data_IF_676543840860
#
_entry.id   IF_676543840860
#
_cell.length_a   1.000
_cell.length_b   1.000
_cell.length_c   1.000
_cell.angle_alpha   90.00
_cell.angle_beta   90.00
_cell.angle_gamma   90.00
#
_symmetry.space_group_name_H-M   'P 1'
#
loop_
_entity.id
_entity.type
_entity.pdbx_description
1 polymer ?
#
# COMPACT_ATOMS: atom_id res chain seq x y z
N UNK A 1 29.14 41.62 -70.77
CA UNK A 1 29.74 40.39 -70.35
C UNK A 1 29.56 39.64 -68.94
N UNK A 2 28.93 40.26 -67.82
CA UNK A 2 28.97 40.49 -66.35
C UNK A 2 27.79 40.45 -65.40
N UNK A 3 26.99 40.09 -65.88
CA UNK A 3 25.47 40.19 -65.36
C UNK A 3 24.91 39.20 -64.77
N UNK A 4 25.53 37.57 -64.77
CA UNK A 4 24.33 36.04 -64.55
C UNK A 4 24.98 35.52 -63.16
N UNK A 5 26.24 35.76 -62.66
CA UNK A 5 26.85 35.01 -61.50
C UNK A 5 25.88 35.45 -59.86
N UNK A 6 25.04 36.89 -60.31
CA UNK A 6 24.89 37.26 -58.83
C UNK A 6 23.49 36.44 -58.38
N UNK A 7 22.20 35.86 -59.61
CA UNK A 7 21.55 34.97 -58.91
C UNK A 7 21.31 34.18 -58.57
N UNK A 8 22.36 33.14 -58.81
CA UNK A 8 22.82 31.07 -58.57
C UNK A 8 23.31 31.78 -57.34
N UNK A 9 24.20 32.44 -56.71
CA UNK A 9 24.79 32.68 -55.45
C UNK A 9 23.81 32.77 -54.38
N UNK A 10 22.72 33.80 -54.69
CA UNK A 10 22.09 34.24 -54.01
C UNK A 10 21.12 32.99 -53.74
N UNK A 11 20.29 32.19 -54.55
CA UNK A 11 19.75 30.73 -54.85
C UNK A 11 20.19 29.99 -53.73
N UNK A 12 21.58 29.37 -53.93
CA UNK A 12 22.62 28.53 -53.17
C UNK A 12 22.48 28.88 -52.14
N UNK A 13 22.46 30.14 -51.45
CA UNK A 13 22.91 31.04 -49.82
C UNK A 13 21.64 31.07 -49.60
N UNK A 14 20.11 31.22 -50.16
CA UNK A 14 18.64 30.55 -49.36
C UNK A 14 18.46 29.50 -49.14
N UNK A 15 19.15 28.60 -50.30
CA UNK A 15 19.00 27.11 -50.36
C UNK A 15 19.55 26.42 -48.74
N UNK A 16 21.02 26.71 -48.52
CA UNK A 16 22.04 26.91 -47.50
C UNK A 16 21.19 27.26 -46.02
N UNK A 17 20.83 28.51 -46.19
CA UNK A 17 19.95 29.00 -44.87
C UNK A 17 18.64 28.24 -44.43
N UNK A 18 18.09 27.75 -45.75
CA UNK A 18 16.69 27.23 -45.03
C UNK A 18 17.56 25.30 -44.86
N UNK A 19 18.37 25.15 -45.37
CA UNK A 19 18.59 23.95 -44.57
C UNK A 19 19.38 23.60 -43.33
N UNK A 20 20.16 25.08 -42.95
CA UNK A 20 20.15 25.11 -41.38
C UNK A 20 19.24 25.47 -40.49
N UNK A 21 18.54 26.49 -41.15
CA UNK A 21 17.17 26.85 -40.15
C UNK A 21 16.32 25.44 -39.85
N UNK A 22 16.26 24.11 -40.95
CA UNK A 22 15.73 23.31 -40.92
C UNK A 22 16.56 21.79 -39.94
N UNK A 23 17.52 22.27 -39.96
CA UNK A 23 18.65 20.96 -39.18
C UNK A 23 18.28 21.65 -37.56
N UNK A 24 18.46 23.44 -37.35
CA UNK A 24 18.03 23.84 -36.16
C UNK A 24 16.76 23.37 -35.44
N UNK A 25 15.90 23.34 -36.63
CA UNK A 25 14.45 23.21 -36.22
C UNK A 25 14.07 21.20 -35.53
N UNK A 26 14.86 20.75 -36.27
CA UNK A 26 15.02 19.12 -35.41
C UNK A 26 15.84 18.99 -34.80
N UNK A 27 16.93 19.86 -34.44
CA UNK A 27 17.90 19.54 -33.46
C UNK A 27 16.54 19.87 -32.00
N UNK A 28 15.54 20.93 -32.04
CA UNK A 28 14.77 21.74 -31.37
C UNK A 28 13.84 20.46 -30.75
N UNK A 29 13.33 19.35 -31.76
CA UNK A 29 12.34 18.34 -31.61
C UNK A 29 13.07 17.03 -30.73
N UNK A 30 14.60 17.23 -30.57
CA UNK A 30 15.15 15.99 -29.60
C UNK A 30 15.34 16.01 -28.27
N UNK A 31 14.91 17.47 -27.87
CA UNK A 31 14.90 18.13 -26.19
C UNK A 31 13.88 17.40 -25.51
N UNK A 32 13.03 16.58 -26.12
CA UNK A 32 11.65 16.10 -25.38
C UNK A 32 11.90 14.24 -25.49
N UNK A 33 12.85 13.64 -25.33
CA UNK A 33 13.20 12.30 -24.81
C UNK A 33 12.29 12.49 -23.10
N UNK A 34 11.51 12.14 -22.88
CA UNK A 34 10.70 11.81 -21.71
C UNK A 34 12.13 11.02 -21.04
N UNK A 35 12.63 11.27 -20.14
CA UNK A 35 13.70 10.14 -19.21
C UNK A 35 12.49 8.68 -19.70
N UNK A 36 12.56 7.55 -20.23
CA UNK A 36 12.51 6.71 -20.11
C UNK A 36 13.01 5.95 -18.20
N UNK A 37 12.24 6.30 -18.13
CA UNK A 37 12.26 5.69 -16.34
C UNK A 37 12.53 3.69 -16.40
N UNK A 38 13.49 3.28 -16.61
CA UNK A 38 14.33 2.23 -16.81
C UNK A 38 13.87 1.36 -16.03
N UNK A 39 12.76 0.29 -16.01
CA UNK A 39 12.60 -0.81 -15.08
C UNK A 39 13.38 -0.67 -14.05
N UNK A 40 13.19 -0.51 -12.98
CA UNK A 40 13.91 0.11 -11.24
C UNK A 40 13.11 -0.01 -10.37
N UNK A 41 13.33 -1.83 -9.85
CA UNK A 41 12.75 -1.96 -8.88
C UNK A 41 14.07 -2.04 -7.85
N UNK A 42 14.22 -1.41 -6.89
CA UNK A 42 15.24 -1.07 -5.36
C UNK A 42 14.33 -0.52 -4.38
N UNK A 43 15.40 -1.54 -3.18
CA UNK A 43 15.01 -1.21 -2.00
C UNK A 43 16.33 -0.55 -1.37
N UNK A 44 16.52 0.77 -1.12
CA UNK A 44 17.82 1.42 -0.70
C UNK A 44 17.72 1.01 1.11
N UNK A 45 16.26 1.32 1.44
CA UNK A 45 16.13 1.29 3.47
C UNK A 45 15.13 0.30 3.17
N UNK A 46 15.26 -0.71 4.75
CA UNK A 46 16.27 -1.38 5.02
C UNK A 46 17.01 -2.20 4.51
N UNK A 47 18.72 -1.90 4.53
CA UNK A 47 19.63 -2.90 3.61
C UNK A 47 19.77 -3.74 4.21
N UNK A 48 20.21 -4.50 2.84
CA UNK A 48 20.04 -6.52 3.40
C UNK A 48 20.81 -6.57 4.57
N UNK A 49 20.76 -7.53 5.33
CA UNK A 49 21.29 -7.27 6.56
C UNK A 49 21.27 -6.50 7.70
N UNK A 50 20.62 -6.13 7.63
CA UNK A 50 20.34 -4.67 8.41
C UNK A 50 19.78 -5.23 9.55
N UNK A 51 19.98 -5.10 11.49
CA UNK A 51 18.93 -5.35 12.44
C UNK A 51 17.84 -4.66 12.33
N UNK A 52 16.30 -4.50 12.45
CA UNK A 52 15.55 -3.56 12.61
C UNK A 52 14.08 -4.41 13.78
N UNK A 53 13.82 -3.34 14.08
CA UNK A 53 12.60 -3.62 15.08
C UNK A 53 11.45 -1.93 15.27
N UNK A 54 10.34 -2.66 15.01
CA UNK A 54 9.50 -1.66 15.71
C UNK A 54 8.73 -0.95 13.84
N UNK A 55 8.27 0.21 13.72
CA UNK A 55 7.72 0.83 12.37
C UNK A 55 9.10 1.03 11.54
N UNK A 56 9.12 -0.25 10.41
CA UNK A 56 10.67 0.11 9.61
C UNK A 56 10.11 0.75 8.34
N UNK A 57 10.52 1.89 7.65
CA UNK A 57 10.26 2.53 6.30
C UNK A 57 11.07 2.12 5.20
N UNK A 58 10.51 1.61 4.43
CA UNK A 58 10.72 1.36 2.76
C UNK A 58 11.12 1.92 1.68
N UNK A 59 12.38 2.42 1.66
CA UNK A 59 12.57 3.45 1.09
C UNK A 59 13.23 2.92 -0.37
N UNK A 60 12.92 3.35 -1.33
CA UNK A 60 13.67 2.80 -2.61
C UNK A 60 12.89 3.52 -3.79
N UNK A 61 13.03 2.66 -5.11
CA UNK A 61 12.02 3.01 -6.23
C UNK A 61 11.14 2.02 -6.52
N UNK A 62 10.38 2.22 -7.49
CA UNK A 62 9.50 1.43 -7.66
C UNK A 62 9.04 1.46 -8.95
N UNK A 63 9.58 1.81 -10.33
CA UNK A 63 9.02 2.51 -11.33
C UNK A 63 9.53 1.48 -12.58
N UNK A 64 8.28 1.13 -13.37
CA UNK A 64 8.33 0.39 -15.18
C UNK A 64 7.76 1.01 -15.79
N UNK A 65 7.80 0.47 -16.91
CA UNK A 65 6.73 1.29 -18.22
C UNK A 65 6.54 0.64 -19.00
N UNK A 66 5.32 0.22 -18.55
CA UNK A 66 3.73 0.88 -18.66
C UNK A 66 3.91 0.49 -16.80
N UNK A 67 3.65 1.41 -16.41
CA UNK A 67 3.41 1.33 -14.99
C UNK A 67 1.96 0.86 -14.36
N UNK A 68 2.11 -0.17 -13.14
CA UNK A 68 0.44 -0.65 -13.35
C UNK A 68 0.49 -0.28 -11.34
N UNK A 69 1.05 -1.05 -11.08
CA UNK A 69 1.00 -1.06 -9.39
C UNK A 69 2.71 -1.77 -9.15
N UNK A 70 2.83 -1.11 -7.84
CA UNK A 70 4.13 -1.99 -6.61
C UNK A 70 3.63 -2.44 -5.54
N UNK A 71 4.17 -3.68 -5.25
CA UNK A 71 3.70 -4.74 -3.74
C UNK A 71 4.96 -4.88 -3.22
N UNK A 72 4.88 -4.37 -1.54
CA UNK A 72 5.51 -4.98 -0.76
C UNK A 72 5.51 -6.47 0.00
N UNK A 73 6.05 -7.43 0.01
CA UNK A 73 6.00 -8.38 0.94
C UNK A 73 6.93 -8.77 1.78
N UNK A 74 7.31 -9.73 2.83
CA UNK A 74 8.47 -10.36 3.73
C UNK A 74 7.85 -11.83 3.63
N UNK A 75 9.04 -11.91 3.57
CA UNK A 75 9.02 -14.13 4.52
C UNK A 75 9.99 -14.12 5.45
N UNK A 76 9.63 -15.03 6.26
CA UNK A 76 10.33 -15.18 7.41
C UNK A 76 11.28 -16.46 6.83
N UNK A 77 12.45 -16.17 7.31
CA UNK A 77 13.79 -17.46 6.76
C UNK A 77 14.03 -18.31 7.91
N UNK A 78 14.57 -19.59 7.31
CA UNK A 78 13.70 -20.47 6.04
C UNK A 78 12.58 -20.48 6.03
N UNK A 79 11.43 -20.63 5.11
CA UNK A 79 10.76 -20.70 4.06
C UNK A 79 10.80 -21.03 3.04
N UNK A 80 9.45 -21.76 2.27
CA UNK A 80 9.67 -21.90 1.28
C UNK A 80 9.86 -20.25 0.28
N UNK A 81 9.97 -20.63 -0.88
CA UNK A 81 10.42 -19.57 -1.86
C UNK A 81 9.10 -18.58 -2.40
N UNK A 82 8.03 -19.32 -2.23
CA UNK A 82 6.73 -18.45 -2.51
C UNK A 82 5.94 -18.29 -1.36
N UNK A 83 6.76 -18.20 -0.09
CA UNK A 83 5.65 -17.80 1.34
C UNK A 83 6.02 -16.53 1.49
N UNK A 84 5.65 -15.66 0.44
CA UNK A 84 5.53 -14.05 0.66
C UNK A 84 4.51 -13.51 1.26
N UNK A 85 4.55 -13.02 2.22
CA UNK A 85 3.21 -12.16 2.93
C UNK A 85 2.90 -11.01 2.57
N UNK A 86 2.03 -10.12 1.48
CA UNK A 86 1.61 -8.98 1.04
C UNK A 86 1.73 -7.97 2.71
N UNK A 87 2.35 -6.73 2.77
CA UNK A 87 1.48 -6.05 3.89
C UNK A 87 1.50 -4.66 3.43
N UNK A 88 2.12 -3.76 2.12
CA UNK A 88 1.99 -2.63 1.35
C UNK A 88 2.19 -2.64 0.19
N UNK A 89 1.78 -1.44 -0.15
CA UNK A 89 1.72 -1.38 -1.98
C UNK A 89 0.88 -0.10 -2.19
N UNK A 90 1.53 0.42 -3.85
CA UNK A 90 0.61 1.46 -4.37
C UNK A 90 0.60 1.37 -5.85
N UNK A 91 -0.45 1.99 -6.01
CA UNK A 91 -0.34 2.82 -7.55
C UNK A 91 0.10 3.60 -8.34
N UNK A 92 0.70 4.10 -7.57
CA UNK A 92 1.47 5.74 -8.40
C UNK A 92 3.27 5.30 -8.42
N UNK A 93 3.70 5.63 -8.99
CA UNK A 93 5.31 5.02 -9.37
C UNK A 93 6.04 5.99 -8.86
N UNK A 94 7.25 5.27 -7.44
CA UNK A 94 7.81 6.28 -6.71
C UNK A 94 9.29 5.94 -6.75
N UNK A 95 9.88 7.35 -6.60
CA UNK A 95 11.26 7.13 -6.89
C UNK A 95 12.36 7.96 -5.93
N UNK A 96 13.31 7.02 -5.48
CA UNK A 96 13.91 7.42 -4.31
C UNK A 96 13.33 8.23 -2.99
N UNK A 97 11.89 7.48 -2.57
CA UNK A 97 10.93 7.47 -2.13
C UNK A 97 10.74 6.56 -1.23
N UNK A 98 10.15 7.29 0.05
CA UNK A 98 9.08 5.76 0.73
C UNK A 98 7.96 5.17 -0.29
N UNK A 99 7.75 3.71 0.03
CA UNK A 99 7.29 2.61 -0.36
C UNK A 99 6.31 2.20 0.11
N UNK A 100 6.44 1.84 1.33
CA UNK A 100 5.65 1.78 2.93
C UNK A 100 6.19 1.59 4.14
N UNK A 101 5.32 1.32 5.02
CA UNK A 101 6.09 0.85 6.59
C UNK A 101 5.73 -0.87 6.76
N UNK A 102 6.81 -1.84 6.85
CA UNK A 102 6.93 -2.73 7.40
C UNK A 102 6.52 -2.52 8.74
N UNK A 103 5.96 -3.29 9.60
CA UNK A 103 6.04 -3.15 10.91
C UNK A 103 5.94 -4.44 11.49
N UNK A 104 7.31 -4.35 11.84
CA UNK A 104 8.30 -5.62 12.68
C UNK A 104 7.92 -5.79 13.64
N UNK A 105 7.16 -4.77 14.90
CA UNK A 105 6.57 -4.92 16.62
C UNK A 105 5.93 -6.28 16.53
N UNK A 106 5.20 -6.55 15.74
CA UNK A 106 4.59 -7.78 16.19
C UNK A 106 4.86 -9.03 15.08
N UNK A 107 6.06 -8.99 14.95
CA UNK A 107 6.83 -10.48 13.98
C UNK A 107 7.68 -11.17 15.11
N UNK A 108 7.52 -12.99 14.91
CA UNK A 108 8.52 -13.36 15.63
C UNK A 108 9.80 -13.11 15.65
N UNK A 109 10.54 -13.16 16.53
CA UNK A 109 12.75 -12.58 16.57
C UNK A 109 12.48 -13.83 15.09
N UNK A 110 13.68 -13.42 14.06
CA UNK A 110 14.19 -13.96 13.09
C UNK A 110 14.82 -13.02 11.91
N UNK A 111 15.06 -13.82 11.22
CA UNK A 111 15.41 -13.61 9.86
C UNK A 111 14.32 -13.19 8.87
N UNK A 112 14.84 -12.33 8.20
CA UNK A 112 13.65 -11.50 7.03
C UNK A 112 14.26 -11.48 5.72
N UNK A 113 13.28 -11.60 4.76
CA UNK A 113 13.72 -11.39 3.27
C UNK A 113 11.78 -10.12 2.80
N UNK A 114 12.87 -8.80 2.59
CA UNK A 114 11.45 -8.27 1.84
C UNK A 114 11.72 -8.27 0.14
N UNK A 115 10.73 -8.16 -0.48
CA UNK A 115 10.59 -8.46 -1.83
C UNK A 115 9.71 -7.06 -1.94
N UNK A 116 10.22 -6.42 -2.78
CA UNK A 116 9.63 -5.28 -3.96
C UNK A 116 9.11 -5.98 -5.21
N UNK A 117 8.16 -5.83 -5.61
CA UNK A 117 7.20 -6.22 -6.81
C UNK A 117 6.82 -5.45 -7.31
N UNK A 118 7.45 -4.93 -8.93
CA UNK A 118 7.08 -3.38 -9.22
C UNK A 118 5.77 -4.48 -11.07
N UNK A 119 4.82 -3.85 -11.10
CA UNK A 119 3.89 -4.76 -12.15
C UNK A 119 3.27 -3.57 -13.08
N UNK A 120 3.29 -4.47 -14.45
CA UNK A 120 3.03 -3.54 -15.71
C UNK A 120 1.71 -3.92 -16.05
N UNK A 121 1.19 -3.55 -16.74
CA UNK A 121 -0.42 -3.26 -17.30
C UNK A 121 -0.96 -4.45 -17.91
N UNK A 122 0.84 -5.11 -18.84
CA UNK A 122 0.47 -6.66 -18.74
C UNK A 122 0.80 -7.86 -18.46
N UNK A 123 0.46 -7.58 -16.79
CA UNK A 123 0.76 -8.65 -15.59
C UNK A 123 2.05 -8.79 -15.67
N UNK A 124 2.93 -8.40 -16.45
CA UNK A 124 4.70 -8.59 -16.36
C UNK A 124 5.24 -7.75 -15.11
N UNK A 125 6.07 -8.39 -14.40
CA UNK A 125 6.76 -7.54 -13.34
C UNK A 125 8.60 -7.63 -12.93
N UNK A 126 9.01 -6.74 -12.38
CA UNK A 126 10.52 -6.96 -11.97
C UNK A 126 10.36 -6.97 -10.36
N UNK A 127 11.00 -7.68 -9.98
CA UNK A 127 11.55 -8.20 -8.56
C UNK A 127 12.75 -7.25 -8.04
N UNK A 128 12.90 -6.80 -6.36
CA UNK A 128 13.80 -6.69 -5.91
C UNK A 128 13.42 -7.37 -4.56
N UNK A 129 15.12 -7.86 -4.06
CA UNK A 129 15.46 -8.74 -2.28
C UNK A 129 16.01 -7.98 -1.79
N UNK A 130 15.47 -7.62 -0.36
CA UNK A 130 16.72 -7.26 0.74
C UNK A 130 16.10 -8.61 1.62
N UNK A 131 17.35 -9.20 1.73
CA UNK A 131 17.18 -10.50 2.30
C UNK A 131 17.97 -10.23 3.78
N UNK A 132 17.86 -11.33 4.48
CA UNK A 132 19.07 -11.24 5.63
C UNK A 132 18.72 -9.68 7.17
N UNK A 133 17.38 -9.43 6.71
CA UNK A 133 17.01 -8.91 7.94
C UNK A 133 16.72 -9.03 9.21
N UNK A 134 17.37 -8.69 10.47
CA UNK A 134 17.14 -9.28 11.79
C UNK A 134 16.34 -8.95 12.27
N UNK A 135 14.56 -9.37 12.27
CA UNK A 135 13.66 -8.50 13.39
C UNK A 135 14.23 -9.39 14.91
N UNK A 136 14.63 -8.22 15.70
CA UNK A 136 14.75 -8.51 17.06
C UNK A 136 13.53 -7.55 17.67
N UNK A 137 12.74 -8.64 18.78
CA UNK A 137 12.04 -7.93 19.51
C UNK A 137 13.00 -7.45 20.69
N UNK A 138 13.21 -5.96 21.02
CA UNK A 138 13.96 -5.86 22.59
C UNK A 138 13.44 -6.33 23.63
N UNK A 139 14.20 -6.02 24.47
CA UNK A 139 13.42 -7.10 25.88
C UNK A 139 12.68 -6.56 26.38
N UNK A 140 11.40 -7.81 26.10
CA UNK A 140 9.83 -7.47 26.27
C UNK A 140 9.87 -7.02 27.91
N UNK A 141 8.80 -6.05 27.59
CA UNK A 141 8.68 -5.42 29.16
C UNK A 141 8.36 -6.70 29.75
N UNK A 142 9.47 -6.29 31.16
CA UNK A 142 9.52 -7.57 32.11
C UNK A 142 7.95 -7.24 33.13
N UNK A 143 7.01 -8.32 33.17
CA UNK A 143 5.97 -7.89 33.58
C UNK A 143 6.31 -7.16 35.44
N UNK A 144 6.36 -6.13 35.35
CA UNK A 144 6.01 -5.74 36.91
C UNK A 144 4.84 -6.02 37.39
N UNK A 145 5.25 -7.16 38.39
CA UNK A 145 4.29 -7.33 39.01
C UNK A 145 3.74 -6.97 40.02
N UNK A 146 3.04 -6.11 39.69
CA UNK A 146 1.74 -5.44 40.90
C UNK A 146 1.62 -5.88 42.01
N UNK A 147 1.59 -7.07 42.08
CA UNK A 147 1.62 -8.43 43.44
C UNK A 147 2.24 -7.52 44.45
N UNK A 148 1.24 -6.95 45.32
CA UNK A 148 2.24 -6.51 46.48
C UNK A 148 2.90 -7.11 47.33
N UNK A 149 4.23 -7.42 47.64
CA UNK A 149 5.11 -8.09 48.61
C UNK A 149 4.50 -8.27 49.60
N UNK A 150 4.25 -9.81 49.86
CA UNK A 150 3.28 -9.84 51.31
C UNK A 150 4.39 -9.52 52.68
N UNK A 151 3.72 -8.21 52.76
CA UNK A 151 4.48 -7.86 54.51
C UNK A 151 4.24 -9.00 54.87
N UNK A 152 5.62 -9.73 55.97
CA UNK A 152 5.14 -10.65 56.83
C UNK A 152 4.10 -9.91 58.03
N UNK A 153 3.11 -10.80 57.73
CA UNK A 153 2.41 -10.64 59.06
C UNK A 153 3.28 -10.75 60.51
N UNK A 154 3.52 -10.18 61.52
CA UNK A 154 4.40 -10.89 62.58
C UNK A 154 3.58 -11.71 62.99
N UNK A 155 4.33 -13.09 63.17
CA UNK A 155 3.71 -14.30 64.18
C UNK A 155 4.33 -13.81 65.46
N UNK A 156 2.85 -13.91 65.54
CA UNK A 156 2.50 -13.95 67.40
C UNK A 156 3.55 -14.78 67.98
N UNK A 157 4.62 -14.40 68.73
CA UNK A 157 5.46 -15.05 69.73
C UNK A 157 4.87 -15.44 70.96
N UNK A 158 3.86 -16.52 71.01
CA UNK A 158 2.87 -16.95 72.23
C UNK A 158 4.08 -17.19 72.98
N UNK A 159 3.50 -16.04 74.39
CA UNK A 159 4.89 -16.59 75.46
C UNK A 159 4.12 -17.20 76.08
N UNK A 160 4.65 -18.40 76.77
CA UNK A 160 3.86 -19.58 77.13
C UNK A 160 3.22 -19.23 78.71
N UNK A 161 1.98 -19.40 78.98
CA UNK A 161 1.27 -18.73 80.45
C UNK A 161 1.53 -19.81 81.66
N UNK A 162 2.02 -19.05 82.60
CA UNK A 162 2.09 -19.85 83.93
C UNK A 162 1.29 -21.00 83.95
N UNK A 163 2.11 -22.21 84.08
CA UNK A 163 1.20 -23.48 84.77
C UNK A 163 0.38 -23.82 85.81
N UNK A 164 -1.07 -23.09 86.00
CA UNK A 164 -1.86 -23.56 86.52
C UNK A 164 -1.97 -24.74 87.67
N UNK A 165 -1.76 -24.23 89.00
CA UNK A 165 -1.89 -24.99 90.24
C UNK A 165 -3.17 -25.49 90.56
N UNK A 166 -3.01 -27.19 90.79
CA UNK A 166 -4.58 -27.22 90.91
C UNK A 166 -5.17 -27.48 92.59
N UNK A 167 -6.21 -26.97 92.19
CA UNK A 167 -6.87 -26.45 93.41
C UNK A 167 -8.48 -27.03 93.35
N UNK A 168 -8.55 -28.24 94.14
CA UNK A 168 -9.86 -29.14 94.44
C UNK A 168 -10.97 -28.74 94.64
N UNK A 169 -11.80 -29.01 94.14
CA UNK A 169 -13.42 -27.89 94.37
C UNK A 169 -14.24 -28.14 93.66
N UNK A 170 -15.38 -28.84 94.16
CA UNK A 170 -16.70 -29.99 94.38
C UNK A 170 -17.93 -28.99 92.64
N UNK A 171 -17.98 -30.43 92.18
CA UNK A 171 -19.03 -30.43 91.94
C UNK A 171 -20.63 -29.49 91.14
N UNK A 172 -21.38 -29.47 90.20
CA UNK A 172 -22.60 -29.36 89.80
C UNK A 172 -23.04 -30.21 88.57
N UNK A 173 -24.41 -30.26 88.70
CA UNK A 173 -24.84 -30.49 87.40
C UNK A 173 -26.55 -30.46 87.58
N UNK A 174 -27.56 -30.17 86.53
CA UNK A 174 -27.55 -30.45 85.20
C UNK A 174 -27.84 -28.77 84.45
N UNK A 175 -29.01 -28.87 83.02
CA UNK A 175 -29.20 -29.68 81.75
C UNK A 175 -29.03 -28.87 80.32
N UNK A 176 -29.49 -29.15 79.80
CA UNK A 176 -30.72 -28.38 78.83
C UNK A 176 -30.52 -28.61 77.17
N UNK A 177 -31.04 -29.45 76.50
CA UNK A 177 -32.15 -29.76 75.56
C UNK A 177 -31.50 -29.30 73.95
N UNK A 178 -31.49 -30.00 72.65
CA UNK A 178 -32.15 -29.48 71.48
C UNK A 178 -31.32 -28.62 70.63
N UNK A 179 -30.48 -29.44 69.35
CA UNK A 179 -30.53 -29.61 68.12
C UNK A 179 -31.14 -28.56 66.99
N UNK A 180 -30.80 -28.73 65.44
CA UNK A 180 -30.89 -27.60 64.94
C UNK A 180 -32.14 -27.53 63.96
N UNK A 181 -32.24 -26.49 62.68
CA UNK A 181 -32.75 -26.62 61.37
C UNK A 181 -32.38 -25.25 60.88
N UNK A 182 -32.99 -25.29 59.64
CA UNK A 182 -32.43 -24.16 58.78
C UNK A 182 -32.46 -23.47 57.73
N UNK A 183 -31.63 -22.67 57.26
CA UNK A 183 -32.68 -22.21 55.32
C UNK A 183 -33.24 -21.16 54.99
N UNK A 184 -33.34 -20.51 54.67
CA UNK A 184 -34.27 -19.91 53.61
C UNK A 184 -33.28 -18.62 52.89
N UNK A 185 -33.18 -19.12 51.42
CA UNK A 185 -32.71 -18.36 50.44
C UNK A 185 -33.28 -17.09 49.70
N UNK A 186 -32.69 -15.62 49.09
CA UNK A 186 -33.65 -14.72 48.83
C UNK A 186 -33.17 -14.73 47.18
N UNK A 187 -34.34 -14.58 46.37
CA UNK A 187 -34.59 -14.63 44.91
C UNK A 187 -34.51 -13.19 44.34
N UNK A 188 -34.19 -12.88 43.11
CA UNK A 188 -35.04 -12.41 41.94
C UNK A 188 -34.28 -11.52 40.70
N UNK A 189 -33.91 -12.10 39.53
CA UNK A 189 -33.55 -10.97 38.64
C UNK A 189 -34.69 -10.40 38.30
N UNK A 190 -34.60 -9.59 37.39
CA UNK A 190 -35.31 -8.71 36.56
C UNK A 190 -34.81 -8.20 34.77
N UNK A 191 -35.86 -8.47 33.97
CA UNK A 191 -35.94 -8.67 32.92
C UNK A 191 -36.78 -7.36 32.65
N UNK A 192 -37.09 -6.73 31.01
CA UNK A 192 -38.18 -6.61 30.31
C UNK A 192 -37.54 -4.83 29.37
N UNK A 193 -38.46 -5.02 28.11
CA UNK A 193 -37.85 -4.99 26.78
C UNK A 193 -38.71 -4.10 26.07
N UNK A 194 -38.15 -3.91 24.72
CA UNK A 194 -38.71 -3.26 23.36
C UNK A 194 -37.71 -3.41 22.16
N UNK A 195 -38.26 -3.57 21.00
CA UNK A 195 -39.18 -4.05 20.56
C UNK A 195 -39.68 -2.45 19.58
N UNK A 196 -40.54 -2.38 18.79
CA UNK A 196 -40.47 -2.83 17.04
C UNK A 196 -40.96 -2.20 15.93
N UNK A 197 -41.11 -1.96 15.15
CA UNK A 197 -40.24 -3.16 13.98
C UNK A 197 -40.06 -2.78 12.57
N UNK A 198 -39.65 -3.60 11.99
CA UNK A 198 -40.30 -3.49 10.16
C UNK A 198 -39.19 -2.58 8.93
N UNK A 199 -39.13 -2.96 8.58
CA UNK A 199 -39.63 -4.37 6.84
C UNK A 199 -38.48 -4.44 5.91
N UNK A 200 -38.39 -6.05 5.96
CA UNK A 200 -39.26 -6.95 5.35
C UNK A 200 -39.29 -7.45 3.79
N UNK A 201 -38.87 -8.26 3.54
CA UNK A 201 -39.16 -8.66 1.81
C UNK A 201 -36.91 -8.88 1.75
N UNK A 202 -36.67 -9.71 1.12
CA UNK A 202 -37.69 -11.37 0.80
C UNK A 202 -36.77 -12.83 0.36
N UNK A 203 -37.01 -13.26 0.21
CA UNK A 203 -36.78 -15.07 0.73
C UNK A 203 -35.55 -15.56 0.03
N UNK A 204 -34.60 -16.61 0.35
CA UNK A 204 -33.90 -17.42 -0.82
C UNK A 204 -32.50 -17.97 -0.17
N UNK A 205 -32.46 -18.69 0.85
CA UNK A 205 -31.89 -20.09 0.57
C UNK A 205 -31.04 -21.00 -0.01
N UNK A 206 -30.16 -21.36 0.21
CA UNK A 206 -29.67 -22.53 0.17
C UNK A 206 -28.25 -23.09 -1.19
N UNK A 207 -27.40 -23.23 -0.34
CA UNK A 207 -25.95 -24.43 -1.16
C UNK A 207 -26.03 -24.44 -2.47
N UNK A 208 -24.28 -24.14 -2.38
CA UNK A 208 -23.47 -24.89 -3.27
C UNK A 208 -23.67 -25.50 -4.71
N UNK A 209 -22.43 -25.14 -4.96
CA UNK A 209 -22.03 -25.51 -6.40
C UNK A 209 -22.21 -25.85 -7.79
N UNK A 210 -22.36 -24.75 -8.59
CA UNK A 210 -22.33 -24.83 -10.15
C UNK A 210 -21.78 -23.73 -10.75
N UNK A 211 -21.03 -24.30 -11.73
CA UNK A 211 -19.80 -22.87 -12.32
C UNK A 211 -20.75 -22.64 -13.29
N UNK A 212 -20.00 -21.29 -14.39
CA UNK A 212 -20.53 -20.96 -15.46
C UNK A 212 -21.86 -19.99 -15.63
N UNK A 213 -22.01 -19.07 -15.16
CA UNK A 213 -22.30 -17.79 -15.35
C UNK A 213 -21.63 -16.68 -14.92
N UNK A 214 -20.66 -16.15 -16.07
CA UNK A 214 -19.55 -15.12 -15.72
C UNK A 214 -19.44 -14.47 -17.04
N UNK A 215 -19.88 -14.16 -17.89
CA UNK A 215 -19.88 -13.52 -18.94
C UNK A 215 -20.68 -12.65 -19.01
N UNK A 216 -22.27 -12.29 -18.76
CA UNK A 216 -22.93 -11.11 -19.44
C UNK A 216 -22.58 -9.79 -18.13
N UNK A 217 -22.81 -10.54 -17.09
CA UNK A 217 -22.04 -8.93 -15.93
C UNK A 217 -20.85 -8.87 -16.22
N UNK A 218 -19.98 -9.23 -16.65
CA UNK A 218 -18.14 -8.98 -17.75
C UNK A 218 -18.47 -7.70 -18.12
N UNK A 219 -19.00 -8.06 -19.41
CA UNK A 219 -19.13 -6.98 -20.19
C UNK A 219 -20.04 -5.66 -20.04
N UNK A 220 -21.03 -6.13 -19.39
CA UNK A 220 -21.86 -4.44 -18.69
C UNK A 220 -20.72 -3.92 -17.94
N UNK A 221 -19.75 -4.44 -16.98
CA UNK A 221 -18.72 -3.56 -15.99
C UNK A 221 -17.76 -3.26 -17.01
N UNK A 222 -17.31 -3.57 -18.12
CA UNK A 222 -16.52 -3.17 -19.18
C UNK A 222 -16.87 -2.13 -20.45
N UNK A 223 -18.21 -2.48 -20.55
CA UNK A 223 -18.70 -1.14 -20.96
C UNK A 223 -18.90 -0.05 -20.24
N UNK A 224 -19.29 -0.64 -18.76
CA UNK A 224 -19.40 1.01 -18.06
C UNK A 224 -17.77 1.73 -17.60
N UNK A 225 -16.77 0.18 -17.69
CA UNK A 225 -15.34 1.07 -17.49
C UNK A 225 -14.98 1.70 -18.49
N UNK A 226 -15.02 1.15 -20.08
CA UNK A 226 -14.93 2.03 -21.11
C UNK A 226 -15.39 3.24 -22.20
N UNK A 227 -17.13 3.33 -20.65
CA UNK A 227 -17.84 4.53 -21.53
C UNK A 227 -16.91 5.75 -20.04
N UNK A 228 -16.17 5.58 -18.92
CA UNK A 228 -15.53 6.28 -18.22
C UNK A 228 -15.77 7.48 -18.66
N UNK A 229 -16.36 8.65 -18.21
CA UNK A 229 -16.25 10.12 -18.41
C UNK A 229 -14.69 10.51 -18.46
N UNK A 230 -14.24 10.06 -17.12
CA UNK A 230 -12.28 10.36 -17.56
C UNK A 230 -11.70 9.91 -18.84
N UNK A 231 -12.14 8.46 -19.35
CA UNK A 231 -11.35 8.09 -20.46
C UNK A 231 -12.00 8.96 -21.57
N UNK A 232 -13.03 9.38 -21.59
CA UNK A 232 -13.80 10.31 -23.05
C UNK A 232 -12.92 11.57 -22.73
N UNK A 233 -12.70 11.97 -21.45
CA UNK A 233 -11.77 13.42 -21.45
C UNK A 233 -10.72 13.53 -21.98
N UNK A 234 -9.87 12.07 -21.46
CA UNK A 234 -8.32 11.95 -21.81
C UNK A 234 -8.62 11.33 -23.31
N UNK A 235 -9.07 11.30 -23.82
CA UNK A 235 -9.01 10.47 -25.45
C UNK A 235 -9.70 11.84 -26.52
N UNK A 236 -10.67 12.98 -25.78
CA UNK A 236 -10.70 13.81 -26.11
C UNK A 236 -9.55 14.43 -26.58
N UNK A 237 -9.04 14.73 -25.43
CA UNK A 237 -7.96 16.00 -25.13
C UNK A 237 -6.56 15.63 -26.46
N UNK A 238 -6.82 13.91 -26.15
CA UNK A 238 -5.98 13.47 -27.27
C UNK A 238 -6.27 13.35 -28.62
N UNK A 239 -6.79 13.06 -28.85
CA UNK A 239 -7.71 13.38 -30.64
C UNK A 239 -7.36 14.53 -30.78
N UNK A 240 -7.70 16.05 -29.87
CA UNK A 240 -7.64 17.48 -30.19
C UNK A 240 -6.33 17.83 -30.36
N UNK A 241 -5.21 17.07 -29.69
CA UNK A 241 -3.93 17.29 -30.13
C UNK A 241 -2.88 17.23 -31.46
N UNK A 242 -3.75 15.77 -32.15
CA UNK A 242 -3.19 15.71 -33.42
C UNK A 242 -4.15 16.07 -34.43
N UNK A 243 -5.21 16.50 -34.28
CA UNK A 243 -5.93 17.82 -34.80
C UNK A 243 -5.57 18.89 -35.31
N UNK A 244 -4.91 19.20 -34.43
CA UNK A 244 -4.08 20.60 -33.83
C UNK A 244 -2.98 20.17 -35.06
N UNK A 245 -1.94 19.65 -34.81
CA UNK A 245 -0.57 19.51 -35.36
C UNK A 245 -0.92 19.52 -37.01
N UNK A 246 -2.05 18.42 -37.45
CA UNK A 246 -2.34 18.19 -38.51
C UNK A 246 -2.55 19.27 -39.29
N UNK A 247 -3.57 20.50 -38.63
CA UNK A 247 -4.08 21.52 -38.88
C UNK A 247 -2.81 22.54 -39.52
N UNK A 248 -1.94 22.43 -38.46
CA UNK A 248 -0.90 23.28 -38.65
C UNK A 248 0.17 23.25 -39.55
N UNK A 249 0.41 21.46 -39.97
CA UNK A 249 0.81 21.04 -40.71
C UNK A 249 0.55 21.15 -42.63
N UNK A 250 -0.90 21.30 -42.31
CA UNK A 250 -1.75 21.37 -43.38
C UNK A 250 -1.73 23.01 -44.03
N UNK A 251 -1.97 23.83 -42.88
CA UNK A 251 -1.67 25.38 -42.97
C UNK A 251 -0.35 25.85 -43.61
N UNK A 252 0.78 25.55 -42.64
CA UNK A 252 2.14 25.42 -43.06
C UNK A 252 2.38 25.21 -44.85
N UNK A 253 1.81 23.78 -45.82
CA UNK A 253 2.14 23.72 -46.73
C UNK A 253 1.30 24.66 -47.50
N UNK A 254 0.16 25.09 -47.44
CA UNK A 254 -1.09 26.19 -48.33
C UNK A 254 -0.64 27.68 -48.08
N UNK A 255 0.38 28.32 -46.82
CA UNK A 255 1.19 29.49 -46.89
C UNK A 255 2.41 28.86 -48.09
N UNK A 256 3.10 28.19 -48.07
CA UNK A 256 4.54 27.83 -48.86
C UNK A 256 4.11 27.57 -50.05
N UNK A 257 2.97 27.05 -50.59
CA UNK A 257 1.88 26.87 -51.63
C UNK A 257 1.49 28.50 -52.72
N UNK A 258 1.18 29.17 -51.43
CA UNK A 258 0.98 30.63 -51.51
C UNK A 258 2.13 31.32 -51.97
N UNK A 259 2.89 31.45 -51.23
CA UNK A 259 4.17 32.64 -51.05
C UNK A 259 4.80 31.40 -52.36
N UNK A 260 4.68 30.43 -52.57
CA UNK A 260 5.27 30.19 -54.33
C UNK A 260 5.02 30.59 -55.15
N UNK A 261 3.66 30.52 -55.38
CA UNK A 261 2.84 31.13 -56.31
C UNK A 261 2.58 32.87 -56.22
N UNK A 262 2.48 33.56 -55.82
CA UNK A 262 2.93 34.88 -55.33
C UNK A 262 4.26 35.19 -55.72
N UNK A 263 6.00 34.75 -55.43
CA UNK A 263 6.82 34.62 -56.15
C UNK A 263 6.92 35.16 -57.46
N UNK A 264 6.20 33.74 -57.50
CA UNK A 264 6.39 33.46 -59.69
C UNK A 264 5.67 34.14 -60.24
N UNK A 265 4.44 34.88 -59.83
CA UNK A 265 3.58 36.32 -60.32
C UNK A 265 4.69 37.25 -60.40
N UNK A 266 5.25 37.89 -59.46
CA UNK A 266 5.90 39.15 -59.55
C UNK A 266 7.95 39.05 -60.01
N UNK A 267 8.19 37.99 -60.84
CA UNK A 267 9.31 37.87 -61.15
C UNK A 267 8.78 37.34 -62.85
#
# INVERSE_FOLDING_TARGET
>A
MRRIDSHDNRMRSTWRALLVVACIMLAHVQAWQPVQAQAQSNISSPSAGSTVSGDVPVMGTATIDPFQKYELHYKLEPSGDDAFIYFDGGTSPVVNGQLGIWRASGLPAGTYTLRLRVVKLDGNYAEFFAPNLSVNQGPAPTPTSDQPTPTPIPTATFTPAPQPTPEVGQVEQPEGVTAPNPLVPTPTPSPTPGAIAGVAGDTGSGAEEAAAVADENSLGRQLGEALGIDRLRQSFFTGVRYAATLFILLGLIYAGRRLFTWVRTRA
#
